data_IF_320215440574
#
_entry.id   IF_320215440574
#
_cell.length_a   1.000
_cell.length_b   1.000
_cell.length_c   1.000
_cell.angle_alpha   90.00
_cell.angle_beta   90.00
_cell.angle_gamma   90.00
#
_symmetry.space_group_name_H-M   'P 1'
#
loop_
_entity.id
_entity.type
_entity.pdbx_description
1 polymer ?
#
# COMPACT_ATOMS: atom_id res chain seq x y z
N UNK A 1 45.93 -35.81 -21.10
CA UNK A 1 44.88 -34.73 -21.77
C UNK A 1 43.71 -34.56 -20.84
N UNK A 2 42.79 -36.00 -21.45
CA UNK A 2 41.19 -36.31 -21.36
C UNK A 2 40.82 -36.29 -19.83
N UNK A 3 42.12 -37.06 -19.00
CA UNK A 3 41.50 -36.95 -17.46
C UNK A 3 41.26 -35.67 -16.99
N UNK A 4 42.32 -34.72 -17.47
CA UNK A 4 42.09 -33.65 -17.08
C UNK A 4 41.52 -32.96 -17.68
N UNK A 5 40.97 -33.22 -18.41
CA UNK A 5 39.12 -32.50 -19.29
C UNK A 5 37.91 -32.49 -17.85
N UNK A 6 38.08 -34.41 -17.84
CA UNK A 6 37.01 -34.91 -16.91
C UNK A 6 37.08 -34.31 -15.65
N UNK A 7 38.34 -34.18 -14.84
CA UNK A 7 38.14 -33.52 -13.65
C UNK A 7 38.17 -32.01 -13.66
N UNK A 8 38.62 -30.94 -15.01
CA UNK A 8 38.00 -29.64 -14.52
C UNK A 8 36.37 -29.55 -14.95
N UNK A 9 35.60 -30.87 -15.97
CA UNK A 9 34.42 -30.83 -15.56
C UNK A 9 34.00 -30.97 -14.46
N UNK A 10 34.29 -31.74 -14.12
CA UNK A 10 33.53 -32.35 -12.54
C UNK A 10 34.14 -31.47 -11.55
N UNK A 11 34.90 -30.64 -11.16
CA UNK A 11 35.41 -29.22 -10.50
C UNK A 11 34.57 -28.12 -11.01
N UNK A 12 34.09 -28.20 -12.33
CA UNK A 12 32.55 -27.18 -12.33
C UNK A 12 31.94 -27.01 -12.36
N UNK A 13 31.15 -28.59 -12.14
CA UNK A 13 30.07 -28.98 -11.90
C UNK A 13 30.13 -29.01 -10.09
N UNK A 14 30.97 -29.31 -9.34
CA UNK A 14 31.54 -28.85 -8.13
C UNK A 14 30.90 -27.74 -7.44
N UNK A 15 31.35 -27.06 -8.33
CA UNK A 15 31.79 -25.31 -7.90
C UNK A 15 30.41 -25.18 -8.15
N UNK A 16 29.69 -25.65 -9.18
CA UNK A 16 28.55 -24.92 -9.24
C UNK A 16 27.67 -25.16 -8.27
N UNK A 17 28.00 -25.06 -6.83
CA UNK A 17 27.36 -25.58 -5.50
C UNK A 17 26.97 -23.55 -5.28
N UNK A 18 25.69 -23.25 -6.11
CA UNK A 18 25.11 -22.10 -5.88
C UNK A 18 24.82 -22.35 -4.08
N UNK A 19 25.05 -21.36 -3.83
CA UNK A 19 24.55 -20.90 -2.23
C UNK A 19 22.94 -20.89 -2.37
N UNK A 20 22.28 -21.92 -2.03
CA UNK A 20 20.90 -21.88 -1.72
C UNK A 20 20.44 -20.60 -0.92
N UNK A 21 19.26 -19.42 -1.67
CA UNK A 21 19.03 -18.42 -0.66
C UNK A 21 18.23 -18.95 0.42
N UNK A 22 18.14 -18.32 1.13
CA UNK A 22 16.87 -18.93 2.38
C UNK A 22 15.51 -18.34 2.08
N UNK A 23 14.57 -19.52 1.86
CA UNK A 23 13.16 -19.72 2.16
C UNK A 23 12.43 -19.19 3.12
N UNK A 24 11.79 -17.57 2.77
CA UNK A 24 10.85 -17.17 3.77
C UNK A 24 9.46 -17.01 3.84
N UNK A 25 8.84 -18.29 3.05
CA UNK A 25 7.87 -18.34 2.66
C UNK A 25 6.95 -17.18 1.91
N UNK A 26 5.95 -17.67 1.06
CA UNK A 26 4.83 -16.88 0.28
C UNK A 26 3.83 -16.31 1.15
N UNK A 27 3.27 -15.01 1.25
CA UNK A 27 2.23 -14.28 2.31
C UNK A 27 1.17 -14.34 1.66
N UNK A 28 -0.06 -14.53 2.19
CA UNK A 28 -1.35 -13.36 1.67
C UNK A 28 -1.53 -13.03 3.42
N UNK A 29 -1.84 -11.61 3.15
CA UNK A 29 -1.97 -10.54 4.14
C UNK A 29 -3.25 -9.75 4.40
N UNK A 30 -4.35 -10.04 5.33
CA UNK A 30 -5.16 -9.32 5.17
C UNK A 30 -5.25 -8.03 5.66
N UNK A 31 -4.83 -6.84 4.72
CA UNK A 31 -4.69 -5.60 5.38
C UNK A 31 -5.82 -5.03 6.21
N UNK A 32 -6.94 -5.39 5.34
CA UNK A 32 -8.37 -4.46 5.97
C UNK A 32 -9.42 -5.49 5.52
N UNK A 33 -10.54 -5.52 6.59
CA UNK A 33 -11.56 -6.86 5.78
C UNK A 33 -13.05 -5.71 6.26
N UNK A 34 -13.59 -5.50 5.10
CA UNK A 34 -14.96 -4.75 5.25
C UNK A 34 -15.34 -3.11 6.15
N UNK A 35 -13.76 -2.68 5.91
CA UNK A 35 -13.24 -1.39 7.31
C UNK A 35 -14.20 -0.41 6.33
N UNK A 36 -15.06 0.25 7.42
CA UNK A 36 -15.79 1.68 7.28
C UNK A 36 -13.99 2.66 7.02
N UNK A 37 -14.28 3.41 6.05
CA UNK A 37 -13.56 5.00 5.61
C UNK A 37 -14.99 5.82 5.18
N UNK A 38 -14.86 6.70 6.34
CA UNK A 38 -15.68 7.94 6.63
C UNK A 38 -15.55 8.86 6.89
N UNK A 39 -16.35 10.28 7.16
CA UNK A 39 -16.15 11.02 7.75
C UNK A 39 -16.98 11.50 9.04
N UNK A 40 -16.66 11.36 10.19
CA UNK A 40 -17.02 11.37 11.59
C UNK A 40 -15.92 12.52 12.44
N UNK A 41 -16.80 13.83 12.80
CA UNK A 41 -16.37 14.93 12.71
C UNK A 41 -15.59 14.42 14.55
N UNK A 42 -14.82 14.22 14.83
CA UNK A 42 -14.18 14.65 16.82
C UNK A 42 -14.29 12.90 17.34
N UNK A 43 -14.51 11.90 16.60
CA UNK A 43 -14.61 10.60 16.94
C UNK A 43 -13.22 9.47 16.91
N UNK A 44 -12.01 10.55 15.86
CA UNK A 44 -10.57 9.76 15.84
C UNK A 44 -9.61 10.83 16.26
N UNK A 45 -10.33 12.15 17.21
CA UNK A 45 -9.16 12.67 18.03
C UNK A 45 -7.92 12.39 18.58
N UNK A 46 -6.96 12.90 18.76
CA UNK A 46 -5.71 12.73 19.47
C UNK A 46 -4.66 11.79 18.83
N UNK A 47 -3.56 11.47 19.82
CA UNK A 47 -2.49 10.69 18.68
C UNK A 47 -2.47 9.21 18.58
N UNK A 48 -2.12 8.78 17.63
CA UNK A 48 -1.78 7.58 16.94
C UNK A 48 -0.72 6.57 18.12
N UNK A 49 -1.33 5.46 18.38
CA UNK A 49 -0.02 4.82 18.94
C UNK A 49 0.65 4.30 17.76
N UNK A 50 1.84 4.92 17.68
CA UNK A 50 2.63 4.26 16.65
C UNK A 50 3.00 2.93 16.56
N UNK A 51 3.02 2.14 17.96
CA UNK A 51 3.03 0.89 18.26
C UNK A 51 2.52 -0.32 18.28
N UNK A 52 1.05 0.54 17.75
CA UNK A 52 0.03 -0.12 17.63
C UNK A 52 -0.20 -1.61 16.52
N UNK A 53 -0.17 -2.63 16.87
CA UNK A 53 -1.21 -3.69 15.49
C UNK A 53 -1.84 -3.68 15.44
N UNK A 54 -3.00 -2.95 15.94
CA UNK A 54 -4.75 -2.74 15.29
C UNK A 54 -4.54 -2.27 14.30
N UNK A 55 -6.20 -1.66 13.93
CA UNK A 55 -6.46 -0.58 13.23
C UNK A 55 -6.47 0.74 13.64
N UNK A 56 -5.72 1.45 13.05
CA UNK A 56 -5.68 2.92 13.17
C UNK A 56 -6.64 4.13 12.37
N UNK A 57 -7.18 4.83 12.76
CA UNK A 57 -7.74 5.65 11.95
C UNK A 57 -7.42 7.43 12.10
N UNK A 58 -7.59 8.17 11.33
CA UNK A 58 -7.00 10.13 11.41
C UNK A 58 -7.65 10.34 10.76
N UNK A 59 -7.79 11.78 10.55
CA UNK A 59 -8.69 12.31 9.80
C UNK A 59 -9.96 12.47 9.89
N UNK A 60 -10.63 12.41 10.92
CA UNK A 60 -12.37 11.66 11.39
C UNK A 60 -12.44 10.68 10.29
N UNK A 61 -11.56 9.88 10.36
CA UNK A 61 -11.84 8.98 9.97
C UNK A 61 -11.70 8.20 8.00
N UNK A 62 -11.37 9.52 7.49
CA UNK A 62 -10.82 9.50 6.14
C UNK A 62 -9.76 8.65 5.85
N UNK A 63 -9.23 8.20 6.53
CA UNK A 63 -7.75 7.45 6.57
C UNK A 63 -7.73 6.56 7.37
N UNK A 64 -7.30 5.11 6.75
CA UNK A 64 -7.91 3.82 7.69
C UNK A 64 -5.81 3.48 7.37
N UNK A 65 -5.00 2.87 8.68
CA UNK A 65 -4.07 2.65 8.48
C UNK A 65 -3.93 1.47 9.69
N UNK A 66 -2.75 0.44 9.33
CA UNK A 66 -2.43 -0.86 9.52
C UNK A 66 -0.64 -0.54 9.65
N UNK A 67 -0.27 -1.28 10.53
CA UNK A 67 1.13 -1.24 10.84
C UNK A 67 1.42 -3.09 10.29
N UNK A 68 2.55 -3.44 9.40
CA UNK A 68 2.61 -4.71 9.23
C UNK A 68 4.40 -4.73 8.87
N UNK A 69 4.58 -6.01 9.26
CA UNK A 69 6.05 -6.22 9.34
C UNK A 69 6.27 -7.61 7.98
N UNK A 70 7.09 -7.16 7.34
CA UNK A 70 7.33 -8.60 6.24
C UNK A 70 8.68 -8.89 6.45
N UNK A 71 9.61 -9.85 6.37
CA UNK A 71 11.13 -10.56 6.39
C UNK A 71 11.52 -9.44 5.07
N UNK A 72 12.62 -9.35 5.33
CA UNK A 72 13.40 -9.12 4.01
C UNK A 72 13.88 -10.03 3.24
N UNK A 73 13.22 -10.24 1.73
CA UNK A 73 13.45 -11.83 0.92
C UNK A 73 14.68 -11.65 0.51
N UNK A 74 14.98 -12.81 0.04
CA UNK A 74 16.61 -12.92 -0.25
C UNK A 74 16.16 -13.43 -1.96
N UNK A 75 14.60 -14.17 -1.98
CA UNK A 75 14.96 -14.71 -3.35
C UNK A 75 13.70 -13.65 -3.88
N UNK A 76 13.39 -13.62 -5.75
CA UNK A 76 12.91 -13.49 -6.17
C UNK A 76 11.30 -13.77 -5.57
N UNK A 77 10.52 -12.73 -5.36
CA UNK A 77 8.98 -12.32 -5.06
C UNK A 77 8.09 -12.06 -6.13
N UNK A 78 6.93 -12.00 -6.04
CA UNK A 78 5.81 -11.08 -6.88
C UNK A 78 5.19 -10.69 -5.59
N UNK A 79 5.03 -9.17 -5.88
CA UNK A 79 3.76 -8.38 -4.57
C UNK A 79 2.79 -8.13 -5.46
N UNK A 80 1.54 -8.50 -4.95
CA UNK A 80 -0.11 -7.90 -5.53
C UNK A 80 -0.30 -7.24 -4.78
N UNK A 81 -1.23 -5.99 -4.70
CA UNK A 81 -2.01 -5.93 -3.81
C UNK A 81 -3.46 -5.37 -4.73
N UNK A 82 -4.37 -6.01 -3.35
CA UNK A 82 -5.59 -6.27 -4.17
C UNK A 82 -6.35 -5.31 -3.19
N UNK A 83 -7.33 -4.20 -3.77
CA UNK A 83 -8.60 -3.30 -2.71
C UNK A 83 -9.73 -3.83 -3.43
N UNK A 84 -10.91 -4.20 -2.54
CA UNK A 84 -12.10 -4.12 -2.68
C UNK A 84 -13.20 -3.45 -2.45
N UNK A 85 -13.73 -2.60 -2.92
CA UNK A 85 -14.93 -1.36 -2.57
C UNK A 85 -16.38 -1.98 -2.87
N UNK A 86 -17.14 -1.42 -1.57
CA UNK A 86 -18.55 -2.00 -1.54
C UNK A 86 -19.24 -0.05 -0.98
N UNK A 87 -20.18 0.22 -1.14
CA UNK A 87 -20.94 0.88 -0.74
C UNK A 87 -21.04 1.02 0.76
N UNK A 88 -20.31 2.16 1.16
CA UNK A 88 -20.85 2.63 2.39
C UNK A 88 -22.18 3.37 2.82
N UNK A 89 -22.83 4.15 1.39
CA UNK A 89 -23.81 5.18 1.74
C UNK A 89 -23.68 6.56 0.69
N UNK A 90 -22.50 6.59 0.73
CA UNK A 90 -21.88 7.66 0.07
C UNK A 90 -21.94 7.70 -1.47
N UNK A 91 -23.12 8.61 -1.97
CA UNK A 91 -23.33 8.71 -3.59
C UNK A 91 -22.37 8.53 -4.66
N UNK A 92 -21.07 9.25 -4.21
CA UNK A 92 -20.20 10.30 -4.84
C UNK A 92 -18.78 9.17 -5.42
N UNK A 93 -18.10 10.12 -6.54
CA UNK A 93 -17.12 9.23 -7.05
C UNK A 93 -16.41 10.27 -6.73
N UNK A 94 -15.24 9.10 -5.41
CA UNK A 94 -14.35 10.19 -5.10
C UNK A 94 -12.55 9.47 -4.91
N UNK A 95 -12.40 10.57 -5.08
CA UNK A 95 -10.44 10.00 -5.48
C UNK A 95 -9.98 9.40 -4.00
N UNK A 96 -9.51 8.69 -4.04
CA UNK A 96 -8.99 7.64 -3.23
C UNK A 96 -7.78 6.87 -3.70
N UNK A 97 -6.43 6.58 -2.31
CA UNK A 97 -5.59 6.19 -2.13
C UNK A 97 -4.88 5.44 -1.60
N UNK A 98 -4.23 4.04 -1.65
CA UNK A 98 -3.36 3.39 -1.21
C UNK A 98 -1.77 3.70 -1.25
N UNK A 99 -1.54 3.81 -0.05
CA UNK A 99 -0.15 4.44 0.56
C UNK A 99 0.26 3.77 1.63
N UNK A 100 1.60 4.14 1.57
CA UNK A 100 3.17 3.11 2.67
C UNK A 100 3.76 4.44 2.68
N UNK A 101 4.37 3.90 4.46
CA UNK A 101 4.89 4.76 5.10
C UNK A 101 5.69 3.81 5.75
N UNK A 102 7.21 3.63 4.93
CA UNK A 102 8.27 3.34 5.70
C UNK A 102 8.49 3.45 7.05
N UNK A 103 8.58 2.03 8.11
CA UNK A 103 9.31 2.99 9.52
C UNK A 103 10.22 3.54 9.61
N UNK A 104 11.03 3.41 8.54
CA UNK A 104 12.66 4.32 8.67
C UNK A 104 12.35 5.85 8.55
N UNK A 105 11.10 6.05 7.76
CA UNK A 105 10.92 7.90 7.69
C UNK A 105 10.46 8.33 9.02
N UNK A 106 11.09 8.79 9.34
CA UNK A 106 10.84 9.85 10.58
C UNK A 106 9.83 10.51 10.88
N UNK A 107 10.27 11.73 9.77
CA UNK A 107 8.97 12.65 9.51
C UNK A 107 8.11 12.17 8.23
N UNK A 108 7.07 12.06 8.93
CA UNK A 108 6.08 11.01 8.19
C UNK A 108 4.67 11.62 8.30
N UNK A 109 3.71 11.21 7.79
CA UNK A 109 1.62 12.02 8.27
C UNK A 109 1.73 11.31 9.20
N UNK A 110 2.36 10.29 10.15
CA UNK A 110 1.12 10.49 11.28
C UNK A 110 2.11 10.57 12.24
N UNK A 111 3.55 10.90 12.17
CA UNK A 111 4.17 11.68 13.48
C UNK A 111 4.07 13.39 13.23
N UNK A 112 3.33 13.75 12.01
CA UNK A 112 2.79 14.71 11.90
C UNK A 112 1.57 15.37 12.35
N UNK A 113 0.52 14.25 12.14
CA UNK A 113 -1.00 13.67 12.58
C UNK A 113 -0.58 14.16 14.62
N UNK A 114 0.61 13.36 14.69
CA UNK A 114 0.72 13.51 16.32
C UNK A 114 1.41 14.41 17.02
N UNK A 115 1.48 15.31 16.26
CA UNK A 115 1.85 16.96 16.53
C UNK A 115 3.78 17.13 16.75
N UNK A 116 4.51 15.94 16.06
CA UNK A 116 5.40 15.11 16.87
C UNK A 116 7.01 16.28 15.74
N UNK A 117 5.87 16.31 14.68
CA UNK A 117 6.73 16.72 13.39
C UNK A 117 5.61 18.18 12.72
N UNK A 118 6.32 18.51 11.84
CA UNK A 118 5.77 19.39 10.97
C UNK A 118 5.85 18.67 9.21
N UNK A 119 4.46 18.90 8.69
CA UNK A 119 5.25 19.46 7.46
C UNK A 119 6.46 20.43 6.90
N UNK A 120 7.50 20.43 6.08
CA UNK A 120 8.29 21.25 5.75
C UNK A 120 7.38 22.44 5.16
N UNK A 121 8.17 23.66 5.27
CA UNK A 121 7.57 25.11 4.54
C UNK A 121 7.84 24.81 3.22
N UNK A 122 6.38 25.24 2.39
CA UNK A 122 6.84 25.43 0.91
C UNK A 122 7.69 26.29 0.55
N UNK A 123 8.58 25.65 -0.34
CA UNK A 123 8.96 26.88 -1.23
C UNK A 123 8.13 27.69 -1.90
N UNK A 124 9.40 28.43 -2.28
CA UNK A 124 8.56 29.74 -3.73
C UNK A 124 8.10 28.45 -5.08
N UNK A 125 8.61 27.66 -4.76
CA UNK A 125 8.13 26.92 -6.83
C UNK A 125 7.32 26.22 -6.67
N UNK A 126 6.20 26.19 -5.01
CA UNK A 126 5.37 25.16 -4.98
C UNK A 126 4.03 25.91 -4.05
N UNK A 127 4.55 27.38 -4.77
CA UNK A 127 2.75 27.83 -4.14
C UNK A 127 1.97 27.39 -3.16
N UNK A 128 2.75 27.65 -1.33
CA UNK A 128 2.07 26.86 -0.51
C UNK A 128 2.13 25.48 -0.33
N UNK A 129 1.93 25.03 -1.17
CA UNK A 129 1.48 23.81 -0.49
C UNK A 129 3.04 22.79 0.13
N UNK A 130 2.30 22.26 1.16
CA UNK A 130 3.11 21.65 2.09
C UNK A 130 2.92 20.18 1.96
N UNK A 131 4.15 19.67 2.21
CA UNK A 131 4.30 17.95 2.45
C UNK A 131 3.96 17.41 0.64
N UNK A 132 4.31 18.13 0.00
CA UNK A 132 4.30 17.74 -1.56
C UNK A 132 5.54 17.16 -2.19
N UNK A 133 6.38 17.97 -1.86
CA UNK A 133 7.67 17.23 -2.51
C UNK A 133 8.47 17.13 -1.32
N UNK A 134 9.70 16.50 -1.70
CA UNK A 134 10.72 16.09 -0.36
C UNK A 134 11.62 17.48 -0.34
N UNK A 135 11.73 17.53 0.82
CA UNK A 135 12.57 18.39 2.24
C UNK A 135 13.27 18.27 3.28
N UNK A 136 14.58 18.40 3.19
CA UNK A 136 15.66 17.77 4.50
C UNK A 136 15.03 16.06 4.71
N UNK A 137 14.49 15.54 5.97
CA UNK A 137 14.40 14.61 6.23
C UNK A 137 12.90 13.71 6.09
N UNK A 138 11.81 15.02 4.88
CA UNK A 138 10.67 14.67 4.97
C UNK A 138 10.68 14.15 3.40
N UNK A 139 9.99 12.94 3.51
CA UNK A 139 9.45 12.42 1.81
C UNK A 139 8.29 12.84 1.45
N UNK A 140 7.63 12.68 -0.26
CA UNK A 140 6.08 12.18 0.35
C UNK A 140 5.54 11.26 0.19
N UNK A 141 4.31 10.78 1.16
CA UNK A 141 3.83 9.72 1.42
C UNK A 141 3.87 8.93 -0.58
N UNK A 142 4.17 7.50 -0.34
CA UNK A 142 4.11 6.57 -1.48
C UNK A 142 3.20 5.96 -1.53
N UNK A 143 2.54 6.08 -2.65
CA UNK A 143 1.67 6.03 -2.91
C UNK A 143 1.45 4.10 -3.99
N UNK A 144 0.76 3.65 -3.74
CA UNK A 144 0.87 1.91 -4.51
C UNK A 144 -0.72 1.78 -4.93
N UNK A 145 -1.33 2.12 -5.05
CA UNK A 145 -2.37 2.36 -5.80
C UNK A 145 -3.21 3.56 -5.95
N UNK A 146 -3.68 4.62 -7.09
CA UNK A 146 -4.58 5.23 -6.68
C UNK A 146 -5.79 4.82 -7.58
N UNK A 147 -6.93 5.73 -6.59
CA UNK A 147 -8.29 4.72 -7.88
C UNK A 147 -9.57 6.00 -7.36
N UNK A 148 -10.19 5.76 -7.92
CA UNK A 148 -11.11 6.18 -8.01
C UNK A 148 -12.70 6.13 -6.96
N UNK A 149 -13.80 5.93 -6.46
CA UNK A 149 -14.92 5.10 -6.26
C UNK A 149 -15.73 5.41 -7.04
N UNK A 150 -16.64 4.53 -7.83
CA UNK A 150 -17.65 4.38 -8.70
C UNK A 150 -18.84 5.39 -7.59
N UNK A 151 -19.76 6.15 -8.59
CA UNK A 151 -21.18 6.39 -7.83
C UNK A 151 -21.58 5.75 -6.21
N UNK A 152 -21.52 5.20 -5.56
CA UNK A 152 -21.93 3.84 -4.84
C UNK A 152 -22.51 4.76 -3.58
N UNK A 153 -23.85 4.71 -4.21
CA UNK A 153 -24.91 4.07 -3.24
C UNK A 153 -25.95 3.49 -3.90
N UNK A 154 -26.25 2.28 -4.06
CA UNK A 154 -26.97 1.38 -4.52
C UNK A 154 -28.28 1.62 -3.56
N UNK A 155 -29.45 2.53 -4.20
CA UNK A 155 -30.70 3.07 -3.17
C UNK A 155 -31.35 2.60 -4.35
N UNK A 156 -32.97 2.57 -3.32
CA UNK A 156 -34.46 2.99 -4.59
C UNK A 156 -34.29 4.05 -5.99
N UNK A 157 -33.35 5.04 -5.68
CA UNK A 157 -33.52 5.77 -6.46
C UNK A 157 -32.61 5.64 -7.72
N UNK A 158 -31.20 4.77 -7.11
CA UNK A 158 -30.13 4.04 -8.33
C UNK A 158 -30.73 3.20 -9.13
N UNK A 159 -31.79 2.11 -8.59
CA UNK A 159 -32.36 1.12 -9.10
C UNK A 159 -33.32 1.42 -10.20
N UNK A 160 -33.75 2.71 -10.34
CA UNK A 160 -34.86 3.32 -11.76
C UNK A 160 -34.01 4.05 -12.63
N UNK A 161 -32.43 4.18 -12.18
CA UNK A 161 -31.90 4.89 -12.93
C UNK A 161 -30.75 3.93 -14.27
N UNK A 162 -31.09 2.46 -13.50
CA UNK A 162 -30.68 1.32 -14.62
C UNK A 162 -30.88 1.66 -16.08
N UNK A 163 -29.86 1.66 -16.95
CA UNK A 163 -29.98 1.63 -18.75
C UNK A 163 -30.80 0.08 -18.74
N UNK A 164 -31.74 0.17 -19.69
CA UNK A 164 -31.88 -1.07 -20.22
C UNK A 164 -30.82 -2.20 -20.85
N UNK A 165 -29.82 -1.69 -21.20
CA UNK A 165 -28.64 -2.25 -21.22
C UNK A 165 -27.94 -2.84 -20.47
N UNK A 166 -28.03 -2.84 -19.15
CA UNK A 166 -27.08 -3.20 -17.72
C UNK A 166 -28.38 -3.87 -17.28
N UNK A 167 -27.61 -5.24 -17.09
CA UNK A 167 -28.56 -6.34 -16.32
C UNK A 167 -28.69 -5.94 -15.09
N UNK A 168 -27.84 -5.95 -14.17
CA UNK A 168 -27.79 -5.40 -12.52
C UNK A 168 -26.58 -4.74 -12.49
N UNK A 169 -26.61 -3.85 -10.78
CA UNK A 169 -25.90 -3.12 -10.84
C UNK A 169 -24.73 -4.36 -10.05
N UNK A 170 -23.22 -4.19 -10.06
CA UNK A 170 -22.45 -4.73 -9.40
C UNK A 170 -22.14 -4.21 -7.52
N UNK A 171 -22.31 -5.19 -6.55
CA UNK A 171 -22.42 -4.87 -5.65
C UNK A 171 -20.64 -4.45 -5.03
N UNK A 172 -20.01 -4.79 -5.67
CA UNK A 172 -18.34 -4.44 -5.20
C UNK A 172 -17.48 -4.20 -6.60
N UNK A 173 -16.49 -3.32 -6.23
CA UNK A 173 -15.43 -2.78 -7.49
C UNK A 173 -14.06 -3.37 -6.70
N UNK A 174 -13.42 -4.45 -7.57
CA UNK A 174 -12.06 -4.89 -7.36
C UNK A 174 -10.94 -4.50 -7.90
N UNK A 175 -10.40 -3.77 -7.46
CA UNK A 175 -8.85 -3.87 -8.37
C UNK A 175 -7.37 -4.45 -7.89
N UNK A 176 -6.76 -4.43 -8.84
CA UNK A 176 -5.20 -5.37 -8.53
C UNK A 176 -4.09 -4.76 -9.69
N UNK A 177 -3.07 -4.80 -8.97
CA UNK A 177 -2.25 -4.32 -9.34
C UNK A 177 -0.90 -4.90 -8.34
N UNK A 178 0.13 -5.08 -9.35
CA UNK A 178 1.42 -5.82 -9.16
C UNK A 178 2.00 -4.52 -8.77
N UNK A 179 3.17 -4.51 -7.01
CA UNK A 179 3.73 -3.94 -6.67
C UNK A 179 5.14 -4.05 -6.64
N UNK A 180 5.48 -5.28 -6.95
CA UNK A 180 7.03 -6.28 -7.56
C UNK A 180 7.82 -4.73 -7.24
N UNK A 181 7.69 -4.16 -8.22
CA UNK A 181 8.48 -2.97 -8.12
C UNK A 181 8.89 -2.08 -6.93
N UNK A 182 7.95 -2.21 -6.06
CA UNK A 182 8.00 -1.16 -4.99
C UNK A 182 8.27 -2.09 -3.79
N UNK A 183 8.99 -3.58 -3.53
CA UNK A 183 9.19 -4.75 -2.48
C UNK A 183 9.81 -3.74 -1.53
N UNK A 184 10.92 -3.10 -1.74
CA UNK A 184 11.93 -2.17 -0.73
C UNK A 184 11.25 -1.76 0.09
N UNK A 185 10.36 -0.69 -0.27
CA UNK A 185 9.09 -0.35 0.68
C UNK A 185 8.66 -0.77 1.65
N UNK A 186 8.54 -2.54 1.40
CA UNK A 186 7.42 -3.42 2.40
C UNK A 186 8.37 -4.25 3.33
N UNK A 187 9.70 -4.14 3.47
CA UNK A 187 10.68 -4.98 4.01
C UNK A 187 10.40 -4.06 5.36
N UNK A 188 10.35 -5.14 6.38
CA UNK A 188 10.71 -4.84 7.58
C UNK A 188 9.07 -4.23 8.32
N UNK A 189 9.40 -2.80 9.14
CA UNK A 189 7.74 -2.66 9.63
C UNK A 189 7.98 -1.69 8.46
N UNK A 190 6.33 -1.24 8.19
CA UNK A 190 5.98 -0.37 7.76
C UNK A 190 4.09 -0.13 8.01
N UNK A 191 3.68 1.16 8.07
CA UNK A 191 2.02 1.54 8.11
C UNK A 191 1.70 1.35 6.67
N UNK A 192 0.69 1.00 6.02
CA UNK A 192 -0.08 0.82 4.77
C UNK A 192 -1.04 1.49 5.57
N UNK A 193 -1.87 2.34 4.51
CA UNK A 193 -3.20 3.08 4.09
C UNK A 193 -4.02 3.03 3.26
N UNK A 194 -5.36 3.68 3.68
CA UNK A 194 -6.19 4.13 2.45
C UNK A 194 -7.04 5.22 2.97
N UNK A 195 -6.83 6.15 1.80
CA UNK A 195 -7.64 7.35 1.98
C UNK A 195 -8.28 7.60 0.91
N UNK A 196 -9.82 8.09 1.25
CA UNK A 196 -10.69 8.70 0.79
C UNK A 196 -11.07 9.53 0.78
N UNK A 197 -10.91 11.00 -0.49
CA UNK A 197 -11.75 11.94 -0.33
C UNK A 197 -13.41 11.82 0.60
N UNK A 198 -13.82 11.19 1.28
CA UNK A 198 -15.35 11.11 1.72
C UNK A 198 -15.71 12.06 2.22
N UNK A 199 -16.74 13.04 2.41
CA UNK A 199 -17.26 13.79 3.58
C UNK A 199 -18.48 13.42 4.52
N UNK A 200 -19.29 12.39 4.26
CA UNK A 200 -20.53 11.66 4.43
C UNK A 200 -20.33 10.95 5.88
N UNK A 201 -20.61 10.52 6.42
CA UNK A 201 -21.06 10.00 7.47
C UNK A 201 -21.16 8.26 7.60
N UNK A 202 -21.50 7.90 5.77
CA UNK A 202 -21.72 6.48 5.91
C UNK A 202 -20.26 6.11 5.02
N UNK A 203 -20.18 6.96 4.38
CA UNK A 203 -18.65 7.25 3.67
C UNK A 203 -18.79 5.45 3.11
N UNK A 204 -17.73 4.60 2.80
CA UNK A 204 -16.90 3.51 1.93
C UNK A 204 -16.82 2.61 2.76
N UNK A 205 -17.07 0.91 2.33
CA UNK A 205 -16.20 -0.10 2.96
C UNK A 205 -15.24 -0.40 2.07
N UNK A 206 -14.22 -0.59 2.94
CA UNK A 206 -13.08 -1.11 1.74
C UNK A 206 -12.39 -2.57 2.76
N UNK A 207 -12.18 -3.18 1.63
CA UNK A 207 -10.56 -4.49 1.99
C UNK A 207 -9.43 -4.44 1.40
N UNK A 208 -8.98 -4.90 1.55
CA UNK A 208 -7.31 -4.97 0.85
C UNK A 208 -6.45 -6.21 1.56
N UNK A 209 -5.93 -6.42 0.37
CA UNK A 209 -4.83 -7.74 0.51
C UNK A 209 -3.62 -7.44 0.14
N UNK A 210 -2.68 -7.74 0.42
CA UNK A 210 -1.40 -8.11 0.06
C UNK A 210 -0.47 -9.49 0.12
N UNK A 211 -0.66 -9.71 -1.44
CA UNK A 211 -0.15 -11.53 -1.96
C UNK A 211 1.45 -10.88 -2.15
N UNK A 212 2.02 -11.83 -1.43
CA UNK A 212 4.00 -11.93 -1.76
C UNK A 212 3.84 -13.14 -2.55
N UNK A 213 4.13 -13.29 -3.01
CA UNK A 213 4.49 -14.75 -3.92
C UNK A 213 6.01 -15.04 -3.54
N UNK A 214 6.86 -15.65 -3.26
CA UNK A 214 8.28 -16.27 -3.22
C UNK A 214 8.68 -17.13 -4.46
N UNK A 215 9.89 -16.63 -4.83
CA UNK A 215 10.07 -17.92 -5.97
C UNK A 215 10.60 -19.63 -5.42
N UNK A 216 10.13 -20.15 -5.82
CA UNK A 216 10.26 -21.68 -5.55
C UNK A 216 11.67 -22.22 -5.66
N UNK A 217 12.40 -21.28 -6.71
CA UNK A 217 13.91 -21.43 -6.85
C UNK A 217 14.71 -21.13 -5.76
N UNK A 218 15.62 -22.18 -5.76
CA UNK A 218 16.84 -21.71 -4.47
C UNK A 218 17.43 -20.61 -4.87
N UNK A 219 17.87 -20.77 -6.21
CA UNK A 219 19.11 -19.89 -6.76
C UNK A 219 18.49 -18.32 -7.30
N UNK A 220 16.79 -18.40 -7.47
CA UNK A 220 16.14 -17.08 -7.82
C UNK A 220 16.43 -15.63 -6.72
N UNK A 221 17.87 -15.19 -7.05
CA UNK A 221 17.95 -14.54 -6.20
C UNK A 221 17.35 -12.98 -6.48
N UNK A 222 16.87 -12.27 -5.83
CA UNK A 222 16.08 -11.25 -5.65
C UNK A 222 16.50 -9.77 -6.26
N UNK A 223 15.89 -9.23 -7.12
CA UNK A 223 16.56 -7.85 -7.44
C UNK A 223 16.31 -7.21 -6.93
N UNK A 224 17.74 -6.39 -6.29
CA UNK A 224 17.70 -5.19 -5.06
C UNK A 224 16.82 -4.01 -6.23
N UNK A 225 15.72 -3.15 -5.49
CA UNK A 225 15.23 -2.65 -5.80
C UNK A 225 15.01 -0.70 -5.19
N UNK A 226 15.14 -0.13 -5.50
CA UNK A 226 15.34 1.26 -4.45
C UNK A 226 14.23 2.16 -4.92
N UNK A 227 13.08 2.99 -3.75
CA UNK A 227 12.39 3.55 -4.46
C UNK A 227 12.48 4.88 -3.57
N UNK A 228 12.62 5.93 -4.93
CA UNK A 228 12.25 7.34 -4.06
C UNK A 228 11.19 7.65 -4.61
N UNK A 229 10.61 8.67 -3.88
CA UNK A 229 9.00 9.54 -3.74
C UNK A 229 9.89 10.70 -4.19
N UNK A 230 8.82 11.47 -5.45
CA UNK A 230 9.87 12.85 -6.16
C UNK A 230 8.90 13.73 -5.21
N UNK A 231 7.32 13.46 -5.83
CA UNK A 231 5.61 14.33 -5.40
C UNK A 231 4.60 13.58 -5.33
N UNK A 232 4.03 14.36 -4.52
CA UNK A 232 2.53 13.46 -4.18
C UNK A 232 1.96 14.72 -3.75
N UNK A 233 0.71 15.24 -4.31
CA UNK A 233 -0.30 16.17 -4.32
C UNK A 233 -1.68 15.97 -3.48
N UNK A 234 -2.05 14.65 -2.98
CA UNK A 234 -3.14 14.12 -2.59
C UNK A 234 -3.05 15.06 -0.87
N UNK A 235 -4.11 15.19 -0.59
CA UNK A 235 -4.68 16.11 0.50
C UNK A 235 -4.86 15.42 1.20
#
# INVERSE_FOLDING_TARGET
MKRIFYFLILAVIVTSCQTELKEMGSRHIILFEQEPVHFSPGKYDGPVDLNSTGLVRIMDGRILLRKVNLPVYQREVKATLRITFSSGGDPWDKSGSCFIIPASQEKNILTIFNGEHQFPESGESVEGFRGIVADGNFVPTFELMRFMTPFGAISERTRKRRPVYIPHWEEEVTWEVDITDRMSLLEGDFWIGIWADTWTSEGFIFSAELIIEESPWPCAKKTETEVLSLLNTVY
#
